data_IF_353166178891
#
_entry.id   IF_353166178891
#
_cell.length_a   1.000
_cell.length_b   1.000
_cell.length_c   1.000
_cell.angle_alpha   90.00
_cell.angle_beta   90.00
_cell.angle_gamma   90.00
#
_symmetry.space_group_name_H-M   'P 1'
#
loop_
_entity.id
_entity.type
_entity.pdbx_description
1 polymer ?
#
# COMPACT_ATOMS: atom_id res chain seq x y z
N UNK A 1 0.36 14.07 13.01
CA UNK A 1 -0.01 12.99 12.74
C UNK A 1 -0.73 12.94 11.11
N UNK A 2 -0.39 12.30 10.27
CA UNK A 2 -0.84 12.82 8.80
C UNK A 2 -1.96 12.01 8.78
N UNK A 3 -3.19 12.59 7.98
CA UNK A 3 -4.55 11.73 8.07
C UNK A 3 -4.91 10.79 7.43
N UNK A 4 -3.98 10.37 6.34
CA UNK A 4 -4.30 8.72 5.96
C UNK A 4 -3.30 7.86 6.08
N UNK A 5 -2.41 8.02 7.17
CA UNK A 5 -1.32 7.43 7.32
C UNK A 5 -2.22 6.02 8.29
N UNK A 6 -0.75 5.54 8.45
CA UNK A 6 -1.12 4.16 9.58
C UNK A 6 -0.74 5.21 10.58
N UNK A 7 -1.25 4.34 11.59
CA UNK A 7 -0.81 4.77 12.88
C UNK A 7 -0.14 3.88 13.41
N UNK A 8 0.97 3.90 14.56
CA UNK A 8 1.92 2.89 15.01
C UNK A 8 0.86 1.36 15.49
N UNK A 9 -0.27 1.61 16.29
CA UNK A 9 -1.22 0.54 16.48
C UNK A 9 -1.47 -0.14 15.08
N UNK A 10 -2.13 0.25 14.37
CA UNK A 10 -2.15 -0.28 13.12
C UNK A 10 -0.83 -0.85 12.18
N UNK A 11 -0.23 -0.52 12.46
CA UNK A 11 1.25 -0.65 11.94
C UNK A 11 1.96 -2.23 12.84
N UNK A 12 1.61 -2.00 13.98
CA UNK A 12 2.25 -3.42 14.64
C UNK A 12 0.89 -4.46 14.23
N UNK A 13 0.14 -4.22 13.80
CA UNK A 13 -1.02 -5.55 13.03
C UNK A 13 -0.62 -6.01 11.68
N UNK A 14 -0.15 -5.05 11.28
CA UNK A 14 0.53 -5.56 9.51
C UNK A 14 1.96 -5.97 9.23
N UNK A 15 2.53 -5.22 10.39
CA UNK A 15 3.74 -5.77 9.97
C UNK A 15 4.22 -6.97 9.62
N UNK A 16 3.60 -7.98 11.15
CA UNK A 16 3.64 -9.25 10.85
C UNK A 16 3.02 -10.20 9.82
N UNK A 17 2.18 -9.70 9.16
CA UNK A 17 1.87 -10.11 8.08
C UNK A 17 1.94 -10.08 6.45
N UNK A 18 3.34 -9.07 6.52
CA UNK A 18 4.12 -8.64 5.38
C UNK A 18 5.06 -9.96 5.05
N UNK A 19 5.29 -10.31 4.06
CA UNK A 19 6.37 -10.59 3.76
C UNK A 19 7.62 -10.39 3.76
N UNK A 20 9.10 -11.57 4.31
CA UNK A 20 10.14 -10.82 4.99
C UNK A 20 10.29 -10.54 4.08
N UNK A 21 11.43 -9.21 3.85
CA UNK A 21 12.05 -8.59 3.01
C UNK A 21 12.86 -9.03 2.29
N UNK A 22 13.91 -10.38 2.77
CA UNK A 22 14.68 -10.94 2.67
C UNK A 22 15.62 -10.77 1.13
N UNK A 23 15.87 -9.58 0.47
CA UNK A 23 16.44 -8.79 -0.29
C UNK A 23 17.95 -9.00 0.60
N UNK A 24 18.86 -9.74 0.15
CA UNK A 24 20.58 -9.00 0.90
C UNK A 24 21.28 -8.31 -0.45
N UNK A 25 21.95 -7.36 0.96
CA UNK A 25 22.33 -6.37 0.57
C UNK A 25 21.91 -5.18 0.01
N UNK A 26 20.80 -4.51 -0.24
CA UNK A 26 20.06 -3.91 -0.50
C UNK A 26 18.45 -3.47 0.40
N UNK A 27 18.09 -2.85 0.98
CA UNK A 27 17.21 -2.03 2.14
C UNK A 27 16.16 -1.96 0.54
N UNK A 28 15.35 -2.30 0.51
CA UNK A 28 13.70 -1.81 0.55
C UNK A 28 13.32 -0.82 0.66
N UNK A 29 12.40 0.29 -0.12
CA UNK A 29 11.68 0.85 0.70
C UNK A 29 10.91 0.74 1.60
N UNK A 30 10.86 1.25 2.70
CA UNK A 30 9.84 0.57 3.77
C UNK A 30 8.56 0.19 3.24
N UNK A 31 7.92 -0.79 4.00
CA UNK A 31 6.76 -1.25 3.74
C UNK A 31 5.65 -0.69 4.52
N UNK A 32 5.77 0.10 5.88
CA UNK A 32 4.81 1.09 6.21
C UNK A 32 4.58 2.55 5.40
N UNK A 33 5.62 2.70 4.73
CA UNK A 33 5.88 4.04 3.91
C UNK A 33 5.29 3.17 2.64
N UNK A 34 5.18 2.46 1.95
CA UNK A 34 4.70 1.88 1.04
C UNK A 34 2.99 2.03 1.06
N UNK A 35 2.50 1.24 2.39
CA UNK A 35 1.57 0.89 2.29
C UNK A 35 0.60 2.70 2.80
N UNK A 36 1.44 3.23 3.47
CA UNK A 36 0.68 4.63 3.33
C UNK A 36 0.65 5.86 2.44
N UNK A 37 1.63 4.88 1.12
CA UNK A 37 1.41 5.92 -0.07
C UNK A 37 0.09 4.86 -0.95
N UNK A 38 0.35 4.21 -0.77
CA UNK A 38 -1.55 3.22 -1.55
C UNK A 38 -2.10 3.80 -0.48
N UNK A 39 -2.40 4.22 0.81
CA UNK A 39 -3.82 5.07 1.21
C UNK A 39 -3.75 6.11 1.17
N UNK A 40 -2.48 6.80 0.81
CA UNK A 40 -3.09 8.05 0.09
C UNK A 40 -3.48 8.01 -0.89
N UNK A 41 -3.04 7.07 -1.88
CA UNK A 41 -3.35 7.26 -3.14
C UNK A 41 -5.01 7.14 -3.19
N UNK A 42 -5.46 5.94 -2.16
CA UNK A 42 -6.75 5.53 -2.25
C UNK A 42 -7.92 6.77 -1.35
N UNK A 43 -7.40 7.32 -0.65
CA UNK A 43 -8.42 8.36 -0.52
C UNK A 43 -8.45 9.82 -1.18
N UNK A 44 -7.43 10.01 -1.09
CA UNK A 44 -7.33 11.09 -2.10
C UNK A 44 -7.67 10.87 -3.82
N UNK A 45 -7.82 10.05 -3.95
CA UNK A 45 -7.95 9.69 -5.83
C UNK A 45 -6.77 10.48 -6.45
N UNK A 46 -5.31 10.70 -6.04
CA UNK A 46 -4.72 11.10 -6.78
C UNK A 46 -3.93 10.21 -8.27
N UNK A 47 -3.80 10.92 -9.22
CA UNK A 47 -2.50 10.02 -10.00
C UNK A 47 -1.47 9.09 -9.21
N UNK A 48 -1.42 7.69 -9.94
CA UNK A 48 -0.31 7.08 -9.19
C UNK A 48 1.31 7.98 -9.32
N UNK A 49 1.08 8.71 -10.68
CA UNK A 49 2.66 9.22 -10.56
C UNK A 49 2.73 10.70 -9.97
N UNK A 50 1.03 11.60 -9.29
CA UNK A 50 1.63 12.64 -8.83
C UNK A 50 1.49 11.77 -7.32
N UNK A 51 1.66 11.05 -6.71
CA UNK A 51 2.13 10.42 -5.45
C UNK A 51 3.50 11.12 -4.84
N UNK A 52 2.93 11.99 -3.63
CA UNK A 52 3.92 12.67 -2.97
C UNK A 52 5.33 11.89 -3.01
N UNK A 53 6.58 12.60 -3.07
CA UNK A 53 7.54 11.42 -2.42
C UNK A 53 8.29 11.27 -1.21
N UNK A 54 7.22 11.75 -0.25
CA UNK A 54 7.49 11.43 1.36
C UNK A 54 7.26 9.84 1.36
N UNK A 55 5.96 9.00 -0.12
CA UNK A 55 5.93 7.86 0.41
C UNK A 55 6.86 6.90 -0.91
N UNK A 56 8.27 7.61 -1.05
CA UNK A 56 8.79 7.11 -2.11
C UNK A 56 8.91 7.35 -3.65
N UNK A 57 9.60 6.20 -4.40
CA UNK A 57 8.97 6.45 -6.14
C UNK A 57 7.78 6.60 -6.45
N UNK A 58 6.69 6.88 -6.85
CA UNK A 58 5.41 6.30 -7.18
C UNK A 58 5.49 4.50 -7.65
N UNK A 59 6.54 4.35 -8.79
CA UNK A 59 7.00 3.14 -9.60
C UNK A 59 7.11 2.38 -8.61
N UNK A 60 7.75 2.69 -6.91
CA UNK A 60 7.94 1.59 -5.86
C UNK A 60 6.38 1.00 -5.40
N UNK A 61 5.49 2.14 -4.94
CA UNK A 61 4.73 1.46 -4.31
C UNK A 61 3.22 1.41 -5.46
N UNK A 62 3.57 1.82 -6.49
CA UNK A 62 2.39 0.56 -7.32
C UNK A 62 2.99 -0.52 -8.05
N UNK A 63 4.53 -0.93 -8.26
CA UNK A 63 4.62 -2.08 -8.31
C UNK A 63 4.63 -2.66 -7.21
N UNK A 64 4.70 -2.29 -5.90
CA UNK A 64 4.56 -3.47 -4.39
C UNK A 64 3.01 -3.46 -4.65
N UNK A 65 2.46 -2.91 -4.67
CA UNK A 65 0.49 -2.47 -5.08
C UNK A 65 0.46 -3.77 -5.91
N UNK A 66 1.21 -3.98 -6.85
CA UNK A 66 0.92 -5.02 -7.97
C UNK A 66 0.92 -6.27 -7.56
N UNK A 67 2.37 -6.55 -7.02
CA UNK A 67 3.32 -7.48 -6.59
C UNK A 67 2.40 -8.42 -5.21
N UNK A 68 2.07 -7.31 -4.62
CA UNK A 68 1.01 -7.73 -3.43
C UNK A 68 -0.26 -8.42 -3.74
N UNK A 69 -0.76 -7.77 -4.80
CA UNK A 69 -2.35 -8.38 -5.26
C UNK A 69 -2.18 -9.88 -6.44
N UNK A 70 -0.62 -10.09 -6.68
CA UNK A 70 -0.46 -11.34 -7.31
C UNK A 70 -0.46 -12.68 -6.07
N UNK A 71 0.50 -12.03 -5.19
CA UNK A 71 1.15 -12.85 -4.07
C UNK A 71 0.14 -13.14 -2.44
N UNK A 72 -1.24 -12.51 -2.78
CA UNK A 72 -2.36 -13.11 -1.78
C UNK A 72 -2.01 -12.19 -0.73
N UNK A 73 -0.53 -11.16 -0.73
CA UNK A 73 -0.83 -10.33 0.79
C UNK A 73 -1.73 -9.73 0.80
N UNK A 74 -2.33 -9.09 -0.23
CA UNK A 74 -2.89 -8.28 -0.03
C UNK A 74 -4.46 -8.38 0.83
N UNK A 75 -5.00 -9.89 -0.22
CA UNK A 75 -6.32 -10.38 0.36
C UNK A 75 -5.59 -10.67 1.88
N UNK A 76 -4.52 -10.86 2.38
CA UNK A 76 -4.46 -10.96 4.24
C UNK A 76 -4.93 -9.83 4.49
N UNK A 77 -3.72 -8.82 3.95
CA UNK A 77 -4.24 -7.39 4.73
C UNK A 77 -5.92 -7.45 4.92
N UNK A 78 -6.15 -7.21 3.81
CA UNK A 78 -7.85 -6.85 3.98
C UNK A 78 -8.70 -7.97 4.43
N UNK A 79 -8.27 -9.13 5.04
CA UNK A 79 -8.53 -9.69 5.77
C UNK A 79 -8.56 -9.39 7.41
N UNK A 80 -7.58 -8.90 7.28
CA UNK A 80 -6.88 -8.56 9.04
C UNK A 80 -7.37 -6.79 9.50
N UNK A 81 -7.20 -6.02 8.59
CA UNK A 81 -7.00 -4.88 8.62
C UNK A 81 -8.25 -4.03 7.94
N UNK A 82 -9.05 -3.28 8.74
CA UNK A 82 -9.92 -2.55 7.74
C UNK A 82 -9.83 -1.49 7.46
N UNK A 83 -9.37 -1.00 8.00
CA UNK A 83 -8.80 0.79 6.85
C UNK A 83 -8.14 -0.01 5.43
N UNK A 84 -6.95 -0.98 5.91
CA UNK A 84 -6.37 -1.20 4.46
C UNK A 84 -7.64 -2.22 4.12
N UNK A 85 -8.82 -2.60 3.48
CA UNK A 85 -9.71 -3.38 3.01
C UNK A 85 -10.16 -2.28 2.36
N UNK A 86 -10.66 -1.09 2.92
CA UNK A 86 -11.46 0.22 2.44
C UNK A 86 -10.44 0.58 1.63
N UNK A 87 -9.05 1.00 1.66
CA UNK A 87 -8.10 1.29 0.56
C UNK A 87 -8.06 0.68 -0.53
N UNK A 88 -8.09 -0.40 -0.06
CA UNK A 88 -7.50 -1.58 -1.37
C UNK A 88 -8.85 -1.42 -2.44
N UNK A 89 -10.60 -1.46 -1.63
CA UNK A 89 -11.48 -1.24 -2.34
C UNK A 89 -11.53 -0.23 -3.35
N UNK A 90 -10.82 1.04 -2.72
CA UNK A 90 -10.98 1.82 -3.37
C UNK A 90 -10.32 1.32 -4.60
N UNK A 91 -8.82 1.74 -4.51
CA UNK A 91 -8.11 1.19 -5.62
C UNK A 91 -8.45 0.23 -6.64
N UNK A 92 -9.04 -0.98 -6.21
CA UNK A 92 -9.54 -1.56 -7.31
C UNK A 92 -10.69 -1.03 -8.06
N UNK A 93 -11.73 -0.43 -7.64
CA UNK A 93 -12.66 0.06 -8.09
C UNK A 93 -12.25 1.19 -9.46
N UNK A 94 -11.11 1.97 -9.16
CA UNK A 94 -10.81 3.11 -9.54
C UNK A 94 -9.67 2.21 -10.92
N UNK A 95 -9.41 1.27 -10.54
CA UNK A 95 -8.67 0.29 -11.55
C UNK A 95 -9.80 -0.27 -12.87
N UNK A 96 -10.93 -0.86 -11.92
CA UNK A 96 -11.74 -1.04 -13.13
C UNK A 96 -12.57 -0.08 -13.56
N UNK A 97 -12.65 1.31 -13.37
CA UNK A 97 -13.36 2.48 -14.06
C UNK A 97 -12.48 2.67 -15.45
N UNK A 98 -11.20 2.66 -14.81
CA UNK A 98 -9.90 3.27 -15.55
C UNK A 98 -10.08 2.14 -16.86
N UNK A 99 -10.43 0.63 -16.62
CA UNK A 99 -9.97 -0.42 -17.21
C UNK A 99 -10.71 -0.29 -18.74
N UNK A 100 -10.01 -0.36 -20.02
CA UNK A 100 -10.59 -0.39 -21.00
C UNK A 100 -10.28 -1.09 -22.09
#
# INVERSE_FOLDING_TARGET
MRRHELTDEQWQVIEPLLPASGTKGRPRVDDRRVINGMLFKAKTGVAWRDLPERYGPWKTVYNRFWRWSRTGTLSTLVTKVRVIAEAIDELDREVSVDSR
#
